data_IF_474918871340
#
_entry.id   IF_474918871340
#
_cell.length_a   1.000
_cell.length_b   1.000
_cell.length_c   1.000
_cell.angle_alpha   90.00
_cell.angle_beta   90.00
_cell.angle_gamma   90.00
#
_symmetry.space_group_name_H-M   'P 1'
#
loop_
_entity.id
_entity.type
_entity.pdbx_description
1 polymer ?
#
# COMPACT_ATOMS: atom_id res chain seq x y z
N UNK A 1 35.16 -20.36 -43.02
CA UNK A 1 34.85 -19.95 -41.66
C UNK A 1 33.65 -19.68 -41.48
N UNK A 2 33.27 -19.82 -40.66
CA UNK A 2 31.64 -19.96 -40.15
C UNK A 2 31.69 -18.77 -39.46
N UNK A 3 30.26 -17.78 -40.17
CA UNK A 3 29.16 -17.18 -39.15
C UNK A 3 27.63 -17.15 -39.21
N UNK A 4 27.59 -17.93 -37.71
CA UNK A 4 26.34 -18.54 -37.15
C UNK A 4 25.44 -16.98 -37.41
N UNK A 5 24.24 -17.14 -37.73
CA UNK A 5 22.96 -16.25 -37.44
C UNK A 5 22.52 -17.31 -36.54
N UNK A 6 21.63 -16.51 -35.38
CA UNK A 6 21.05 -17.17 -34.39
C UNK A 6 19.14 -17.17 -34.72
N UNK A 7 18.60 -18.75 -35.98
CA UNK A 7 17.42 -19.28 -35.28
C UNK A 7 16.00 -18.65 -34.49
N UNK A 8 15.77 -17.56 -34.91
CA UNK A 8 14.46 -16.40 -34.67
C UNK A 8 13.76 -16.38 -35.81
N UNK A 9 13.61 -17.32 -36.79
CA UNK A 9 13.14 -16.15 -38.02
C UNK A 9 12.40 -16.71 -38.97
N UNK A 10 11.79 -18.03 -38.40
CA UNK A 10 10.95 -19.44 -39.44
C UNK A 10 10.14 -19.87 -38.24
N UNK A 11 9.31 -19.31 -38.70
CA UNK A 11 7.82 -19.87 -38.22
C UNK A 11 6.54 -19.25 -38.02
N UNK A 12 6.47 -18.73 -39.29
CA UNK A 12 4.99 -18.46 -39.54
C UNK A 12 4.50 -19.39 -40.91
N UNK A 13 3.26 -19.43 -40.68
CA UNK A 13 2.05 -20.21 -41.95
C UNK A 13 2.06 -21.69 -41.62
N UNK A 14 1.14 -22.27 -40.85
CA UNK A 14 0.21 -23.18 -41.03
C UNK A 14 -1.05 -23.59 -40.37
N UNK A 15 -2.39 -22.86 -40.90
CA UNK A 15 -3.71 -22.83 -40.75
C UNK A 15 -4.01 -24.67 -41.41
N UNK A 16 -4.97 -25.09 -40.46
CA UNK A 16 -5.67 -26.02 -40.81
C UNK A 16 -6.63 -25.92 -41.58
N UNK A 17 -6.58 -26.46 -43.05
CA UNK A 17 -8.15 -26.65 -43.70
C UNK A 17 -8.86 -27.75 -43.15
N UNK A 18 -10.23 -26.76 -43.67
CA UNK A 18 -11.57 -27.01 -43.64
C UNK A 18 -11.75 -28.30 -44.68
N UNK A 19 -12.44 -29.70 -44.22
CA UNK A 19 -13.13 -30.46 -45.46
C UNK A 19 -14.26 -30.97 -45.42
N UNK A 20 -15.31 -30.69 -46.30
CA UNK A 20 -16.62 -30.15 -46.56
C UNK A 20 -16.76 -32.20 -47.18
N UNK A 21 -18.08 -32.41 -47.06
CA UNK A 21 -18.89 -32.98 -47.56
C UNK A 21 -19.95 -33.98 -46.40
N UNK A 22 -21.27 -34.36 -46.72
CA UNK A 22 -21.76 -33.87 -47.28
C UNK A 22 -23.51 -34.52 -47.62
N UNK A 23 -24.75 -33.76 -47.55
CA UNK A 23 -26.08 -34.45 -48.01
C UNK A 23 -26.92 -34.92 -47.33
N UNK A 24 -27.93 -33.81 -47.35
CA UNK A 24 -29.38 -33.88 -47.85
C UNK A 24 -30.44 -35.29 -46.56
N UNK A 25 -31.13 -34.51 -45.68
CA UNK A 25 -32.62 -33.82 -46.82
C UNK A 25 -34.12 -34.04 -45.34
N UNK A 26 -34.56 -32.78 -45.31
CA UNK A 26 -36.07 -33.01 -45.30
C UNK A 26 -36.56 -33.79 -44.54
N UNK A 27 -37.91 -33.45 -44.29
CA UNK A 27 -38.90 -32.91 -44.39
C UNK A 27 -39.92 -32.66 -43.25
N UNK A 28 -41.41 -31.75 -42.71
CA UNK A 28 -41.96 -32.25 -42.20
C UNK A 28 -42.58 -30.91 -40.81
N UNK A 29 -42.88 -30.30 -41.21
CA UNK A 29 -44.19 -29.38 -41.15
C UNK A 29 -45.50 -29.73 -39.82
N UNK A 30 -45.95 -28.43 -40.00
CA UNK A 30 -47.33 -28.08 -39.15
C UNK A 30 -47.54 -27.95 -37.61
N UNK A 31 -47.53 -26.60 -37.18
CA UNK A 31 -49.21 -26.38 -36.98
C UNK A 31 -48.83 -24.81 -36.96
N UNK A 32 -49.08 -23.47 -37.16
CA UNK A 32 -49.60 -22.59 -36.89
C UNK A 32 -51.14 -21.99 -36.53
N UNK A 33 -51.56 -21.72 -35.09
CA UNK A 33 -52.57 -21.08 -35.36
C UNK A 33 -52.47 -19.59 -35.22
N UNK A 34 -53.00 -18.26 -35.13
CA UNK A 34 -52.83 -17.07 -34.98
C UNK A 34 -54.05 -17.11 -33.74
N UNK A 35 -53.15 -15.98 -32.65
CA UNK A 35 -54.02 -15.56 -31.76
C UNK A 35 -53.57 -14.47 -31.36
N UNK A 36 -54.42 -13.31 -31.64
CA UNK A 36 -55.15 -12.05 -31.50
C UNK A 36 -53.50 -11.38 -30.97
N UNK A 37 -53.01 -10.23 -30.85
CA UNK A 37 -52.72 -9.22 -30.66
C UNK A 37 -53.57 -7.97 -30.35
N UNK A 38 -53.33 -7.83 -28.59
CA UNK A 38 -54.07 -6.89 -28.29
C UNK A 38 -52.89 -5.93 -28.25
N UNK A 39 -54.10 -4.67 -28.80
CA UNK A 39 -52.95 -3.16 -28.64
C UNK A 39 -52.58 -2.58 -27.44
N UNK A 40 -51.22 -1.50 -27.87
CA UNK A 40 -50.76 -0.91 -26.95
C UNK A 40 -51.35 -0.10 -26.41
N UNK A 41 -51.30 -0.43 -25.23
CA UNK A 41 -51.87 1.04 -24.17
C UNK A 41 -50.67 1.37 -23.30
N UNK A 42 -50.35 2.72 -24.08
CA UNK A 42 -48.96 3.58 -23.54
C UNK A 42 -48.95 3.11 -21.99
N UNK A 43 -47.97 2.88 -21.67
CA UNK A 43 -47.39 2.95 -20.18
C UNK A 43 -46.32 3.69 -19.98
N UNK A 44 -46.04 5.23 -19.76
CA UNK A 44 -45.03 5.61 -20.33
C UNK A 44 -43.69 4.61 -18.90
N UNK A 45 -42.85 4.50 -19.90
CA UNK A 45 -41.16 3.90 -19.45
C UNK A 45 -40.87 5.29 -18.77
N UNK A 46 -41.68 5.47 -17.33
CA UNK A 46 -40.81 5.86 -16.28
C UNK A 46 -39.18 5.63 -16.75
N UNK A 47 -38.31 6.53 -16.82
CA UNK A 47 -37.06 6.12 -17.26
C UNK A 47 -36.35 5.98 -15.64
N UNK A 48 -36.82 5.63 -14.59
CA UNK A 48 -35.89 5.47 -13.65
C UNK A 48 -34.86 5.33 -13.90
N UNK A 49 -34.01 6.65 -13.17
CA UNK A 49 -32.33 6.53 -13.84
C UNK A 49 -31.92 5.89 -12.82
N UNK A 50 -31.48 4.17 -13.16
CA UNK A 50 -30.80 3.47 -12.42
C UNK A 50 -29.64 4.05 -11.87
N UNK A 51 -29.07 4.74 -10.70
CA UNK A 51 -27.67 4.78 -10.35
C UNK A 51 -26.75 3.88 -10.94
N UNK A 52 -25.71 4.49 -11.09
CA UNK A 52 -24.61 3.56 -11.58
C UNK A 52 -24.28 2.81 -13.04
N UNK A 53 -23.28 2.27 -13.28
CA UNK A 53 -22.56 2.04 -14.75
C UNK A 53 -23.74 0.82 -15.15
N UNK A 54 -23.39 0.26 -16.61
CA UNK A 54 -24.08 -0.58 -17.57
C UNK A 54 -22.80 -1.95 -17.37
N UNK A 55 -22.16 -1.53 -17.61
CA UNK A 55 -20.77 -2.56 -17.58
C UNK A 55 -20.38 -2.84 -15.89
N UNK A 56 -19.87 -4.12 -16.28
CA UNK A 56 -19.81 -4.51 -14.76
C UNK A 56 -18.78 -4.44 -13.77
N UNK A 57 -17.91 -3.33 -14.57
CA UNK A 57 -16.43 -3.01 -13.88
C UNK A 57 -15.77 -3.83 -12.55
N UNK A 58 -16.31 -5.20 -11.75
CA UNK A 58 -15.75 -5.97 -10.95
C UNK A 58 -14.30 -6.79 -11.67
N UNK A 59 -13.79 -7.07 -10.80
CA UNK A 59 -12.67 -7.90 -11.57
C UNK A 59 -13.38 -9.21 -11.39
N UNK A 60 -13.30 -10.03 -12.76
CA UNK A 60 -13.67 -11.76 -12.84
C UNK A 60 -13.12 -12.52 -11.44
N UNK A 61 -13.92 -13.44 -10.81
CA UNK A 61 -13.66 -14.67 -10.37
C UNK A 61 -12.31 -15.45 -10.46
N UNK A 62 -11.17 -15.42 -9.73
CA UNK A 62 -10.17 -16.69 -9.61
C UNK A 62 -9.62 -17.02 -11.17
N UNK A 63 -8.78 -15.97 -11.88
CA UNK A 63 -7.83 -16.70 -12.94
C UNK A 63 -6.86 -16.18 -12.04
N UNK A 64 -5.63 -16.63 -12.35
CA UNK A 64 -4.33 -16.10 -11.67
C UNK A 64 -3.94 -14.85 -12.56
N UNK A 65 -4.58 -14.48 -13.44
CA UNK A 65 -4.67 -13.14 -14.32
C UNK A 65 -5.54 -11.72 -13.66
N UNK A 66 -6.42 -12.63 -12.70
CA UNK A 66 -6.89 -11.66 -11.71
C UNK A 66 -6.59 -11.18 -10.63
N UNK A 67 -5.30 -12.26 -9.76
CA UNK A 67 -4.75 -11.58 -8.66
C UNK A 67 -3.45 -10.72 -8.95
N UNK A 68 -2.90 -10.71 -10.34
CA UNK A 68 -1.52 -10.08 -10.54
C UNK A 68 -1.95 -8.58 -11.14
N UNK A 69 -1.18 -7.85 -10.02
CA UNK A 69 -1.01 -6.69 -9.92
C UNK A 69 -1.00 -6.04 -11.72
N UNK A 70 -1.91 -5.20 -11.65
CA UNK A 70 -1.62 -4.15 -13.12
C UNK A 70 -0.59 -3.58 -13.12
N UNK A 71 -0.14 -2.37 -14.26
CA UNK A 71 0.75 -1.49 -14.62
C UNK A 71 0.09 -0.48 -14.11
N UNK A 72 -0.69 0.09 -14.02
CA UNK A 72 -2.15 1.34 -13.41
C UNK A 72 -1.48 1.42 -12.58
N UNK A 73 -2.30 0.21 -11.67
CA UNK A 73 -1.65 0.22 -9.96
C UNK A 73 -0.28 0.56 -9.22
N UNK A 74 0.71 -0.17 -10.37
CA UNK A 74 2.15 0.25 -10.10
C UNK A 74 2.07 1.74 -10.33
N UNK A 75 1.46 2.42 -11.44
CA UNK A 75 2.00 3.29 -11.82
C UNK A 75 1.19 4.56 -10.38
N UNK A 76 0.45 4.37 -9.93
CA UNK A 76 -0.18 5.07 -9.04
C UNK A 76 0.55 4.83 -7.71
N UNK A 77 1.51 3.54 -7.59
CA UNK A 77 2.41 3.08 -6.27
C UNK A 77 3.76 4.52 -6.52
N UNK A 78 3.46 4.86 -7.69
CA UNK A 78 4.92 5.44 -8.00
C UNK A 78 4.93 6.90 -7.47
N UNK A 79 3.83 7.81 -7.20
CA UNK A 79 3.25 8.84 -6.84
C UNK A 79 3.63 8.89 -5.20
N UNK A 80 3.58 7.80 -4.77
CA UNK A 80 4.21 7.50 -2.98
C UNK A 80 5.82 7.49 -3.05
N UNK A 81 6.17 7.03 -4.20
CA UNK A 81 8.24 8.06 -3.95
C UNK A 81 7.88 9.03 -3.80
N UNK A 82 7.54 10.02 -4.58
CA UNK A 82 7.55 11.26 -4.39
C UNK A 82 7.15 11.45 -2.84
N UNK A 83 5.78 10.86 -2.60
CA UNK A 83 5.18 11.25 -1.43
C UNK A 83 6.30 11.39 -0.18
N UNK A 84 7.09 10.22 0.31
CA UNK A 84 7.61 9.79 0.84
C UNK A 84 9.30 10.56 1.29
N UNK A 85 9.39 10.97 -0.56
CA UNK A 85 10.33 11.95 -0.17
C UNK A 85 9.99 12.97 0.73
N UNK A 86 9.51 13.63 0.44
CA UNK A 86 8.31 15.06 0.64
C UNK A 86 8.25 14.82 2.34
N UNK A 87 7.34 13.59 2.89
CA UNK A 87 7.79 12.86 4.28
C UNK A 87 9.04 13.04 4.46
N UNK A 88 9.60 12.09 4.59
CA UNK A 88 11.23 12.35 4.98
C UNK A 88 11.89 13.63 5.06
N UNK A 89 12.33 14.55 4.02
CA UNK A 89 12.45 15.94 3.90
C UNK A 89 11.75 16.14 5.12
N UNK A 90 10.74 16.54 5.39
CA UNK A 90 9.65 17.14 6.35
C UNK A 90 10.45 16.58 7.72
N UNK A 91 10.22 15.50 8.18
CA UNK A 91 10.62 14.91 9.40
C UNK A 91 12.07 15.01 9.70
N UNK A 92 13.17 15.31 8.62
CA UNK A 92 14.28 15.34 8.69
C UNK A 92 14.84 16.91 9.23
N UNK A 93 13.98 18.02 8.56
CA UNK A 93 13.92 19.53 8.86
C UNK A 93 13.33 19.72 10.46
N UNK A 94 12.51 19.11 10.79
CA UNK A 94 11.35 19.16 11.81
C UNK A 94 11.60 18.39 12.87
N UNK A 95 12.80 17.91 13.17
CA UNK A 95 13.20 16.78 14.33
C UNK A 95 12.90 17.73 15.65
N UNK A 96 11.31 18.51 15.98
CA UNK A 96 11.08 18.49 17.66
C UNK A 96 10.09 17.14 17.51
N UNK A 97 9.37 17.27 19.03
CA UNK A 97 8.24 16.54 19.09
C UNK A 97 6.94 17.13 18.45
N UNK A 98 6.97 18.14 18.07
CA UNK A 98 5.36 18.57 17.47
C UNK A 98 5.99 18.25 15.92
N UNK A 99 6.93 17.91 15.24
CA UNK A 99 7.33 18.07 13.75
C UNK A 99 7.14 16.38 13.89
N UNK A 100 7.48 15.78 15.10
CA UNK A 100 7.63 14.16 14.99
C UNK A 100 5.77 13.73 15.03
N UNK A 101 4.72 14.68 16.12
CA UNK A 101 3.67 14.44 15.71
C UNK A 101 2.70 14.78 14.23
N UNK A 102 3.63 16.07 13.54
CA UNK A 102 2.79 16.04 12.51
C UNK A 102 3.39 14.91 11.50
N UNK A 103 4.28 14.33 11.32
CA UNK A 103 5.08 13.44 10.74
C UNK A 103 4.29 12.31 10.68
N UNK A 104 3.86 11.54 12.02
CA UNK A 104 3.15 10.78 12.01
C UNK A 104 1.26 10.79 11.62
N UNK A 105 0.95 11.94 11.38
CA UNK A 105 -0.46 12.24 10.87
C UNK A 105 -0.30 12.09 9.22
N UNK A 106 0.73 12.55 8.92
CA UNK A 106 0.97 12.54 7.65
C UNK A 106 1.36 10.96 6.77
N UNK A 107 2.30 10.04 8.01
CA UNK A 107 2.62 8.94 7.43
C UNK A 107 1.13 7.85 7.43
N UNK A 108 0.53 8.23 8.39
CA UNK A 108 -1.36 7.78 8.93
C UNK A 108 -1.74 8.26 7.08
N UNK A 109 -2.04 9.12 7.05
CA UNK A 109 -2.91 9.78 5.83
C UNK A 109 -2.29 9.14 5.04
N UNK A 110 -1.34 9.42 4.23
CA UNK A 110 -0.66 8.49 3.23
C UNK A 110 -1.02 7.22 2.82
N UNK A 111 -0.66 6.14 3.96
CA UNK A 111 -0.92 5.29 4.27
C UNK A 111 -2.55 4.95 4.39
N UNK A 112 -3.20 5.50 4.05
CA UNK A 112 -4.77 5.22 4.40
C UNK A 112 -4.81 5.53 3.16
N UNK A 113 -4.35 6.69 2.65
CA UNK A 113 -4.64 6.86 1.07
C UNK A 113 -4.58 5.45 0.05
N UNK A 114 -3.40 4.77 0.11
CA UNK A 114 -2.15 3.66 -0.57
C UNK A 114 -3.83 2.37 -0.20
N UNK A 115 -3.58 2.35 1.38
CA UNK A 115 -4.27 1.06 1.67
C UNK A 115 -6.22 1.18 0.96
N UNK A 116 -6.89 2.48 1.05
CA UNK A 116 -7.82 2.53 0.48
C UNK A 116 -8.10 1.79 -1.25
N UNK A 117 -7.55 3.03 -1.64
CA UNK A 117 -6.87 2.16 -3.29
C UNK A 117 -6.58 0.90 -3.33
N UNK A 118 -5.98 0.26 -2.72
CA UNK A 118 -5.34 -0.82 -3.07
C UNK A 118 -7.35 -2.08 -2.56
N UNK A 119 -7.35 -1.95 -1.41
CA UNK A 119 -9.01 -2.45 -1.44
C UNK A 119 -9.87 -2.04 -2.46
N UNK A 120 -9.63 -0.72 -3.42
CA UNK A 120 -10.83 -0.10 -4.21
C UNK A 120 -10.57 -1.30 -5.62
N UNK A 121 -9.45 -1.00 -6.05
CA UNK A 121 -8.87 -1.76 -7.27
C UNK A 121 -8.38 -3.24 -7.01
N UNK A 122 -8.64 -3.74 -5.92
CA UNK A 122 -8.85 -5.14 -5.55
C UNK A 122 -10.20 -5.51 -5.76
N UNK A 123 -11.16 -4.82 -5.87
CA UNK A 123 -12.85 -5.17 -6.56
C UNK A 123 -13.18 -4.85 -7.65
N UNK A 124 -12.45 -3.63 -8.01
CA UNK A 124 -12.44 -3.31 -9.15
C UNK A 124 -11.49 -3.46 -10.33
N UNK A 125 -11.68 -4.32 -11.61
CA UNK A 125 -10.50 -4.28 -12.35
C UNK A 125 -10.14 -3.00 -13.46
N UNK A 126 -8.87 -3.01 -12.84
CA UNK A 126 -8.26 -1.87 -13.28
C UNK A 126 -8.04 -1.53 -15.00
N UNK A 127 -8.01 -2.92 -15.47
CA UNK A 127 -8.32 -2.76 -17.20
C UNK A 127 -8.94 -2.37 -17.71
N UNK A 128 -10.21 -2.09 -17.05
CA UNK A 128 -11.46 -1.51 -17.84
C UNK A 128 -11.45 -0.15 -17.61
N UNK A 129 -11.77 0.79 -19.07
CA UNK A 129 -11.53 2.04 -19.34
C UNK A 129 -11.47 3.01 -18.26
N UNK A 130 -13.22 2.76 -17.43
CA UNK A 130 -13.63 4.21 -16.54
C UNK A 130 -12.70 3.56 -15.32
N UNK A 131 -12.32 2.56 -14.86
CA UNK A 131 -11.45 2.14 -13.58
C UNK A 131 -10.15 2.68 -13.86
N UNK A 132 -9.78 2.40 -14.62
CA UNK A 132 -8.28 3.00 -15.63
C UNK A 132 -8.51 4.82 -15.34
N UNK A 133 -9.31 5.19 -15.84
CA UNK A 133 -9.45 6.51 -15.82
C UNK A 133 -9.02 7.13 -14.60
N UNK A 134 -10.02 6.83 -13.84
CA UNK A 134 -10.55 7.18 -12.60
C UNK A 134 -8.83 6.98 -11.52
N UNK A 135 -8.17 5.55 -11.75
CA UNK A 135 -6.85 5.68 -11.15
C UNK A 135 -6.36 6.51 -11.69
N UNK A 136 -6.15 6.85 -12.76
CA UNK A 136 -5.04 8.19 -13.54
C UNK A 136 -5.68 9.51 -13.16
N UNK A 137 -6.61 9.79 -13.10
CA UNK A 137 -7.36 10.97 -12.39
C UNK A 137 -7.06 11.06 -10.84
N UNK A 138 -7.23 10.03 -9.93
CA UNK A 138 -6.25 9.71 -8.89
C UNK A 138 -5.30 9.80 -8.19
N UNK A 139 -4.20 9.46 -9.44
CA UNK A 139 -2.88 9.73 -9.69
C UNK A 139 -2.54 11.05 -9.58
N UNK A 140 -3.46 11.68 -10.41
CA UNK A 140 -2.86 13.07 -10.38
C UNK A 140 -3.37 13.94 -9.40
N UNK A 141 -4.18 13.48 -8.72
CA UNK A 141 -4.60 14.32 -7.18
C UNK A 141 -3.95 13.94 -6.18
N UNK A 142 -3.46 12.45 -6.42
CA UNK A 142 -2.35 11.75 -5.59
C UNK A 142 -0.69 12.62 -5.63
N UNK A 143 -0.52 12.53 -6.70
CA UNK A 143 0.50 14.35 -7.02
C UNK A 143 0.24 14.97 -6.35
N UNK A 144 -0.64 15.96 -6.41
CA UNK A 144 -0.91 17.01 -5.68
C UNK A 144 -0.52 16.95 -4.09
N UNK A 145 -1.34 15.82 -3.43
CA UNK A 145 -1.13 15.77 -2.58
C UNK A 145 0.65 15.36 -2.15
N UNK A 146 1.54 14.06 -2.85
CA UNK A 146 2.58 14.46 -2.56
C UNK A 146 3.27 15.59 -2.41
N UNK A 147 3.35 16.49 -3.18
CA UNK A 147 3.54 17.85 -3.63
C UNK A 147 3.26 18.99 -2.27
N UNK A 148 2.48 18.56 -1.47
CA UNK A 148 2.14 19.34 -0.29
C UNK A 148 2.50 18.94 0.81
N UNK A 149 2.79 17.80 1.15
CA UNK A 149 3.11 17.05 2.02
C UNK A 149 4.38 18.20 3.15
N UNK A 150 5.24 18.29 2.88
CA UNK A 150 6.10 19.39 3.06
C UNK A 150 6.04 20.11 3.53
N UNK A 151 5.45 21.27 3.07
CA UNK A 151 4.86 22.54 3.68
C UNK A 151 3.75 22.10 4.31
N UNK A 152 2.68 20.83 4.51
CA UNK A 152 1.71 20.59 4.93
C UNK A 152 0.84 21.09 6.08
N UNK A 153 1.69 21.90 7.16
CA UNK A 153 1.77 22.51 8.13
C UNK A 153 2.14 23.63 8.12
N UNK A 154 2.71 24.35 6.59
CA UNK A 154 3.02 25.54 6.40
C UNK A 154 1.76 26.41 5.75
N UNK A 155 2.34 26.63 4.18
CA UNK A 155 1.30 27.56 2.93
C UNK A 155 0.41 26.29 2.74
N UNK A 156 0.88 25.53 2.68
CA UNK A 156 0.34 24.34 1.61
C UNK A 156 -0.89 23.78 2.86
N UNK A 157 -1.03 24.06 3.35
CA UNK A 157 -2.10 22.69 4.17
C UNK A 157 -3.36 22.65 3.66
N UNK A 158 -3.99 23.88 3.10
CA UNK A 158 -5.19 24.31 2.97
C UNK A 158 -5.54 22.86 1.48
N UNK A 159 -4.40 23.31 0.55
CA UNK A 159 -3.86 22.57 -0.31
C UNK A 159 -4.09 20.78 -0.15
N UNK A 160 -2.96 20.70 1.07
CA UNK A 160 -3.10 19.13 1.06
C UNK A 160 -4.42 18.90 1.21
N UNK A 161 -5.02 19.70 2.29
CA UNK A 161 -6.40 18.80 3.16
C UNK A 161 -7.31 18.57 1.65
N UNK A 162 -7.55 19.81 1.07
CA UNK A 162 -8.93 19.85 -0.22
C UNK A 162 -8.16 18.32 -1.11
N UNK A 163 -7.05 18.15 -1.72
CA UNK A 163 -6.12 17.13 -2.54
C UNK A 163 -6.76 15.69 -1.90
N UNK A 164 -6.54 15.73 -0.53
CA UNK A 164 -6.55 14.41 0.41
C UNK A 164 -8.19 14.10 0.45
N UNK A 165 -9.04 15.18 0.96
CA UNK A 165 -10.55 14.90 0.86
C UNK A 165 -10.98 14.60 -0.68
N UNK A 166 -10.52 15.21 -1.65
CA UNK A 166 -11.20 15.05 -3.04
C UNK A 166 -10.46 13.82 -3.22
N UNK A 167 -9.27 12.85 -3.00
CA UNK A 167 -9.26 11.70 -3.55
C UNK A 167 -9.70 10.55 -2.44
N UNK A 168 -10.26 10.80 -1.17
CA UNK A 168 -10.74 9.74 -0.28
C UNK A 168 -12.03 9.89 -1.12
N UNK A 169 -13.20 11.12 -1.16
CA UNK A 169 -14.47 10.87 -1.73
C UNK A 169 -14.67 10.89 -2.85
N UNK A 170 -13.51 11.04 -3.46
CA UNK A 170 -13.93 10.95 -5.47
C UNK A 170 -13.90 9.32 -5.87
N UNK A 171 -12.82 8.68 -5.06
CA UNK A 171 -12.31 7.16 -5.06
C UNK A 171 -13.81 6.39 -4.76
N UNK A 172 -13.96 7.11 -3.38
CA UNK A 172 -15.47 6.31 -2.50
C UNK A 172 -16.54 6.13 -3.31
N UNK A 173 -16.77 7.16 -3.69
CA UNK A 173 -17.88 7.95 -4.71
C UNK A 173 -17.98 6.79 -5.83
N UNK A 174 -17.17 6.80 -6.83
CA UNK A 174 -16.60 6.15 -7.78
C UNK A 174 -16.90 4.61 -7.30
N UNK A 175 -16.37 4.06 -6.12
CA UNK A 175 -16.68 3.10 -5.90
C UNK A 175 -18.30 2.68 -5.53
N UNK A 176 -19.13 3.53 -5.14
CA UNK A 176 -20.36 3.43 -4.99
C UNK A 176 -21.04 3.16 -6.18
N UNK A 177 -20.52 4.25 -7.24
CA UNK A 177 -21.36 3.97 -8.26
C UNK A 177 -21.14 3.01 -9.22
N UNK A 178 -19.43 2.27 -9.07
CA UNK A 178 -19.63 1.10 -9.76
C UNK A 178 -20.40 0.29 -9.53
N UNK A 179 -20.87 0.10 -7.94
CA UNK A 179 -21.33 -1.17 -7.24
C UNK A 179 -23.06 -1.40 -7.16
N UNK A 180 -23.42 0.11 -7.42
CA UNK A 180 -24.86 0.34 -7.51
C UNK A 180 -25.92 -0.60 -8.28
N UNK A 181 -25.27 -1.00 -9.25
CA UNK A 181 -26.11 -1.84 -10.09
C UNK A 181 -25.99 -3.58 -9.91
N UNK A 182 -24.72 -3.70 -9.68
CA UNK A 182 -23.96 -5.31 -9.28
C UNK A 182 -24.08 -5.46 -8.13
N UNK A 183 -23.84 -5.05 -6.93
CA UNK A 183 -23.61 -5.50 -5.72
C UNK A 183 -24.43 -4.52 -4.86
N UNK A 184 -25.58 -4.42 -3.99
CA UNK A 184 -26.24 -3.48 -2.99
C UNK A 184 -25.93 -3.79 -1.79
N UNK A 185 -25.32 -4.95 -1.49
CA UNK A 185 -24.52 -5.06 0.32
C UNK A 185 -23.25 -3.97 -0.08
N UNK A 186 -22.36 -4.82 -0.74
CA UNK A 186 -21.21 -4.05 -0.98
C UNK A 186 -21.18 -2.14 -1.57
N UNK A 187 -22.77 -1.65 -2.47
CA UNK A 187 -22.88 -0.24 -2.44
C UNK A 187 -23.72 0.41 -1.22
N UNK A 188 -24.09 -0.20 -0.28
CA UNK A 188 -24.26 0.30 0.63
C UNK A 188 -23.15 0.36 1.70
N UNK A 189 -22.08 -0.51 1.43
CA UNK A 189 -20.78 -0.07 2.66
C UNK A 189 -20.55 0.56 2.10
N UNK A 190 -19.98 1.08 0.60
CA UNK A 190 -19.63 2.19 0.10
C UNK A 190 -20.09 3.54 0.25
N UNK A 191 -21.42 3.91 1.13
CA UNK A 191 -22.00 4.72 1.26
C UNK A 191 -21.73 4.99 2.61
N UNK A 192 -21.98 4.22 3.19
CA UNK A 192 -21.63 4.42 4.99
C UNK A 192 -19.80 4.65 5.18
N UNK A 193 -18.83 4.36 4.42
CA UNK A 193 -17.33 4.54 3.89
C UNK A 193 -17.54 5.96 3.26
N UNK A 194 -18.42 6.82 2.42
CA UNK A 194 -18.57 7.81 2.05
C UNK A 194 -18.83 8.90 3.64
N UNK A 195 -20.20 8.63 3.67
CA UNK A 195 -20.44 9.43 5.09
C UNK A 195 -19.72 9.40 6.22
N UNK A 196 -18.86 8.86 6.58
CA UNK A 196 -17.50 8.82 7.53
C UNK A 196 -16.37 9.63 6.81
N UNK A 197 -16.04 9.65 5.69
CA UNK A 197 -15.24 10.02 5.27
C UNK A 197 -15.07 11.52 4.87
N UNK A 198 -16.82 11.86 4.53
CA UNK A 198 -17.11 13.17 4.52
C UNK A 198 -17.01 13.75 5.80
N UNK A 199 -17.94 12.89 7.01
CA UNK A 199 -17.46 13.71 8.13
C UNK A 199 -16.04 14.39 8.75
N UNK A 200 -14.86 12.79 8.35
CA UNK A 200 -13.57 13.21 8.77
C UNK A 200 -13.02 14.76 7.93
N UNK A 201 -13.72 14.84 6.53
CA UNK A 201 -12.86 15.54 5.45
C UNK A 201 -13.79 17.11 6.24
N UNK A 202 -14.44 17.25 6.89
CA UNK A 202 -15.05 18.68 7.36
C UNK A 202 -13.81 19.04 8.37
N UNK A 203 -13.36 18.14 8.95
CA UNK A 203 -12.04 18.18 9.74
C UNK A 203 -10.52 18.42 9.15
N UNK A 204 -10.48 17.61 7.83
CA UNK A 204 -9.43 17.77 7.13
C UNK A 204 -9.23 19.62 6.55
N UNK A 205 -10.44 19.94 6.07
CA UNK A 205 -10.94 21.27 5.75
C UNK A 205 -10.99 22.25 6.78
N UNK A 206 -11.03 22.39 7.71
CA UNK A 206 -11.29 23.08 8.91
C UNK A 206 -9.34 23.28 9.27
N UNK A 207 -9.04 21.87 9.59
CA UNK A 207 -7.58 22.12 9.90
C UNK A 207 -6.67 23.18 8.71
N UNK A 208 -7.02 22.68 7.52
CA UNK A 208 -6.47 23.60 6.49
C UNK A 208 -6.61 24.95 6.18
N UNK A 209 -8.29 25.32 6.97
CA UNK A 209 -8.46 26.59 6.40
C UNK A 209 -8.25 27.50 7.72
N UNK A 210 -7.95 26.63 9.14
CA UNK A 210 -7.63 27.62 10.64
C UNK A 210 -6.16 27.84 10.15
N UNK A 211 -5.81 28.53 11.14
CA UNK A 211 -4.42 28.66 11.58
C UNK A 211 -3.42 27.89 12.05
N UNK A 212 -1.92 27.34 11.57
CA UNK A 212 -1.37 26.36 11.57
C UNK A 212 -1.31 25.93 12.98
N UNK A 213 -1.55 26.24 13.99
CA UNK A 213 -1.50 26.23 15.46
C UNK A 213 -2.77 24.99 15.87
N UNK A 214 -3.94 25.07 14.86
CA UNK A 214 -5.01 24.59 15.13
C UNK A 214 -4.84 23.13 14.28
N UNK A 215 -3.90 22.70 13.30
CA UNK A 215 -4.28 22.27 11.92
C UNK A 215 -3.85 20.16 12.15
N UNK A 216 -2.68 20.39 13.39
CA UNK A 216 -2.43 19.31 14.08
C UNK A 216 -3.58 18.59 15.04
N UNK A 217 -4.11 19.57 15.35
CA UNK A 217 -5.52 18.87 16.54
C UNK A 217 -6.14 18.34 15.71
N UNK A 218 -7.18 19.34 14.03
CA UNK A 218 -8.07 18.95 13.64
C UNK A 218 -7.81 17.76 12.36
N UNK A 219 -6.21 17.82 12.55
CA UNK A 219 -5.95 16.28 11.46
C UNK A 219 -6.05 15.30 12.40
N UNK A 220 -5.66 14.97 13.32
CA UNK A 220 -5.43 14.17 14.24
C UNK A 220 -7.05 13.43 14.20
N UNK A 221 -8.27 14.62 14.61
CA UNK A 221 -9.40 14.05 14.73
C UNK A 221 -9.87 13.38 13.37
N UNK A 222 -9.53 13.94 12.26
CA UNK A 222 -9.89 13.51 11.31
C UNK A 222 -9.53 11.88 10.93
N UNK A 223 -8.12 11.79 11.70
CA UNK A 223 -7.67 10.07 11.11
C UNK A 223 -8.30 9.51 11.78
N UNK A 224 -8.58 10.26 13.62
CA UNK A 224 -8.94 9.13 14.53
C UNK A 224 -10.67 8.69 13.88
N UNK A 225 -11.16 9.67 13.54
CA UNK A 225 -12.63 9.36 12.84
C UNK A 225 -12.49 8.30 11.88
N UNK A 226 -11.33 8.79 10.80
CA UNK A 226 -11.18 7.37 9.77
C UNK A 226 -10.80 5.80 10.23
N UNK A 227 -9.59 5.63 11.41
CA UNK A 227 -9.65 4.85 11.22
C UNK A 227 -10.83 4.30 12.55
N UNK A 228 -11.39 4.97 13.44
CA UNK A 228 -12.43 4.50 14.29
C UNK A 228 -13.81 3.70 13.62
N UNK A 229 -13.87 4.79 13.31
CA UNK A 229 -15.17 4.47 12.34
C UNK A 229 -14.45 3.09 11.05
N UNK A 230 -13.37 2.95 10.55
CA UNK A 230 -13.09 1.31 9.84
C UNK A 230 -13.17 0.32 10.87
N UNK A 231 -13.00 0.39 12.09
CA UNK A 231 -12.61 -1.02 13.04
C UNK A 231 -13.85 -0.95 13.28
N UNK A 232 -14.89 0.04 13.63
CA UNK A 232 -16.33 -0.15 13.87
C UNK A 232 -17.18 -0.73 12.48
N UNK A 233 -16.54 -0.81 11.91
CA UNK A 233 -17.62 -1.23 10.61
C UNK A 233 -18.24 0.03 10.23
N UNK A 234 -17.95 1.36 10.13
CA UNK A 234 -18.60 1.97 9.44
C UNK A 234 -19.99 2.18 9.83
N UNK A 235 -20.82 2.46 10.65
CA UNK A 235 -21.66 2.08 12.00
C UNK A 235 -22.55 3.68 11.41
N UNK A 236 -23.69 3.72 10.75
CA UNK A 236 -24.39 4.76 10.16
C UNK A 236 -26.02 4.52 10.70
N UNK A 237 -26.75 5.59 11.57
CA UNK A 237 -27.70 5.35 11.84
C UNK A 237 -28.65 5.02 10.77
N UNK A 238 -29.49 4.38 10.31
CA UNK A 238 -30.33 3.62 9.47
C UNK A 238 -29.94 2.70 8.21
N UNK A 239 -28.59 2.35 8.18
CA UNK A 239 -27.83 1.67 7.05
C UNK A 239 -27.16 0.81 8.08
N UNK A 240 -27.11 0.46 9.18
CA UNK A 240 -26.43 -0.88 9.74
C UNK A 240 -24.74 -0.36 10.02
N UNK A 241 -24.07 -1.14 10.01
CA UNK A 241 -22.65 -1.49 10.16
C UNK A 241 -22.34 -2.41 8.73
N UNK A 242 -20.55 -2.07 8.02
CA UNK A 242 -20.50 -2.91 7.23
C UNK A 242 -19.87 -4.49 7.92
N UNK A 243 -20.20 -5.51 7.58
CA UNK A 243 -19.26 -6.67 8.17
C UNK A 243 -18.44 -7.49 7.20
N UNK A 244 -17.29 -7.65 7.80
CA UNK A 244 -16.27 -8.37 7.20
C UNK A 244 -17.15 -9.39 6.33
N UNK A 245 -16.54 -9.43 5.31
CA UNK A 245 -16.90 -11.06 4.25
C UNK A 245 -18.14 -10.55 3.19
N UNK A 246 -18.59 -9.45 3.12
CA UNK A 246 -19.09 -8.72 2.53
C UNK A 246 -18.73 -8.30 0.45
N UNK A 247 -17.48 -8.81 0.44
CA UNK A 247 -16.80 -8.98 -0.73
C UNK A 247 -16.08 -9.87 -1.11
N UNK A 248 -15.68 -10.26 -2.11
CA UNK A 248 -14.66 -11.74 -2.47
C UNK A 248 -13.64 -10.88 -2.50
N UNK A 249 -12.65 -10.89 -1.60
CA UNK A 249 -11.34 -10.26 -1.78
C UNK A 249 -10.18 -10.99 -2.04
N UNK A 250 -9.43 -10.57 -3.17
CA UNK A 250 -8.22 -11.50 -3.07
C UNK A 250 -7.13 -11.11 -2.19
N UNK A 251 -6.92 -11.98 -1.36
CA UNK A 251 -5.59 -12.29 -0.55
C UNK A 251 -4.46 -12.13 -1.33
N UNK A 252 -4.15 -13.11 -2.09
CA UNK A 252 -2.79 -12.55 -2.97
C UNK A 252 -2.14 -11.35 -3.45
N UNK A 253 -3.42 -10.72 -3.75
CA UNK A 253 -3.16 -9.53 -4.24
C UNK A 253 -2.67 -8.06 -3.90
N UNK A 254 -3.40 -8.49 -2.59
CA UNK A 254 -3.00 -7.50 -1.43
C UNK A 254 -1.78 -7.42 -0.92
N UNK A 255 -1.22 -9.17 -0.34
CA UNK A 255 -0.02 -9.15 -0.22
C UNK A 255 1.07 -8.99 -1.60
N UNK A 256 0.53 -8.87 -2.93
CA UNK A 256 1.52 -8.77 -3.55
C UNK A 256 1.92 -6.88 -3.75
N UNK A 257 0.64 -6.39 -3.83
CA UNK A 257 0.53 -5.04 -3.51
C UNK A 257 1.44 -4.12 -2.45
N UNK A 258 1.36 -4.99 -1.61
CA UNK A 258 2.26 -4.62 -0.06
C UNK A 258 3.46 -4.96 -0.07
N UNK A 259 3.81 -5.83 -0.74
CA UNK A 259 5.14 -6.17 -1.03
C UNK A 259 5.65 -5.39 -1.89
N UNK A 260 5.57 -5.46 -3.20
CA UNK A 260 5.74 -3.68 -4.33
C UNK A 260 5.90 -2.37 -3.01
N UNK A 261 4.75 -2.17 -2.78
CA UNK A 261 5.05 -0.74 -1.74
C UNK A 261 6.38 -1.22 -0.80
N UNK A 262 6.50 -2.04 0.14
CA UNK A 262 8.22 -1.92 0.76
C UNK A 262 9.06 -2.52 -0.60
N UNK A 263 9.06 -2.41 -1.72
CA UNK A 263 10.35 -2.23 -2.70
C UNK A 263 10.27 -1.25 -3.23
N UNK A 264 9.19 -0.07 -2.74
CA UNK A 264 8.80 1.51 -3.30
C UNK A 264 9.40 2.36 -2.14
N UNK A 265 8.94 1.77 -0.50
CA UNK A 265 9.84 2.39 0.77
C UNK A 265 11.35 2.48 0.16
N UNK A 266 11.76 0.93 0.36
CA UNK A 266 13.03 0.93 0.16
C UNK A 266 13.93 1.62 -1.20
N UNK A 267 13.20 1.55 -1.78
CA UNK A 267 13.77 2.47 -3.14
C UNK A 267 13.95 4.22 -2.89
N UNK A 268 12.81 5.13 -2.23
CA UNK A 268 12.61 5.77 -1.80
C UNK A 268 13.99 6.22 -1.22
N UNK A 269 14.29 5.15 0.15
CA UNK A 269 15.37 5.60 1.41
C UNK A 269 16.58 5.29 0.74
N UNK A 270 16.54 4.90 -0.88
CA UNK A 270 18.12 5.07 -1.65
C UNK A 270 18.18 6.05 -2.45
N UNK A 271 17.18 6.46 -2.96
CA UNK A 271 17.01 8.03 -3.10
C UNK A 271 17.77 9.21 -2.12
N UNK A 272 16.81 8.99 -1.49
CA UNK A 272 17.24 10.05 -0.52
C UNK A 272 18.71 9.98 0.28
N UNK A 273 19.07 8.98 0.58
CA UNK A 273 20.09 8.59 1.15
C UNK A 273 21.64 9.01 -0.05
N UNK A 274 21.12 8.70 -1.60
CA UNK A 274 21.80 8.86 -2.62
C UNK A 274 22.10 10.41 -2.83
N UNK A 275 21.00 11.22 -2.79
CA UNK A 275 21.04 12.50 -3.03
C UNK A 275 21.42 13.28 -2.07
N UNK A 276 21.37 13.05 -0.52
CA UNK A 276 22.23 13.29 0.44
C UNK A 276 23.90 13.18 0.64
N UNK A 277 24.14 11.70 -0.32
CA UNK A 277 25.88 11.44 -0.35
C UNK A 277 25.91 12.68 -1.28
N UNK A 278 25.21 12.78 -2.75
CA UNK A 278 26.12 13.53 -3.45
C UNK A 278 26.15 15.69 -3.28
N UNK A 279 25.40 15.71 -2.61
CA UNK A 279 25.55 16.94 -1.89
C UNK A 279 26.64 17.39 -0.91
N UNK A 280 27.47 16.33 -0.40
CA UNK A 280 28.45 16.35 0.46
C UNK A 280 30.61 16.19 -0.34
N UNK A 281 30.81 16.95 0.26
CA UNK A 281 32.49 16.41 -0.31
C UNK A 281 32.88 14.91 0.31
N UNK A 282 33.60 14.80 -0.87
CA UNK A 282 34.00 13.29 -0.57
C UNK A 282 35.02 13.03 0.05
N UNK A 283 34.27 12.34 1.41
CA UNK A 283 34.59 11.21 2.68
C UNK A 283 35.15 10.44 2.55
N UNK A 284 35.60 9.96 3.54
CA UNK A 284 35.65 8.44 3.99
C UNK A 284 34.40 8.27 5.18
N UNK A 285 33.81 9.13 6.02
CA UNK A 285 33.01 8.70 6.51
C UNK A 285 31.41 8.73 5.59
N UNK A 286 31.26 9.94 4.19
CA UNK A 286 30.66 9.87 3.17
C UNK A 286 30.32 8.61 2.96
N UNK A 287 31.47 7.60 2.82
CA UNK A 287 31.29 6.02 2.27
C UNK A 287 31.06 5.66 3.04
N UNK A 288 31.54 5.39 4.17
CA UNK A 288 30.76 4.25 5.07
C UNK A 288 29.44 4.68 5.35
N UNK A 289 28.88 5.91 5.75
CA UNK A 289 27.70 6.19 5.76
C UNK A 289 26.91 5.66 4.44
N UNK A 290 27.16 6.01 3.31
CA UNK A 290 26.79 5.33 2.44
C UNK A 290 26.63 3.58 2.19
N UNK A 291 27.82 3.02 2.96
CA UNK A 291 27.60 1.38 2.90
C UNK A 291 26.91 1.05 3.95
N UNK A 292 26.73 1.70 4.65
CA UNK A 292 25.96 1.31 5.92
C UNK A 292 24.29 1.59 5.97
N UNK A 293 24.20 2.33 5.36
CA UNK A 293 22.38 2.76 4.19
C UNK A 293 22.25 1.80 3.17
N UNK A 294 23.25 0.93 2.75
CA UNK A 294 23.07 -0.11 1.66
C UNK A 294 23.01 -1.24 2.46
N UNK A 295 23.97 -1.50 3.42
CA UNK A 295 23.86 -3.06 4.11
C UNK A 295 22.66 -3.49 5.11
N UNK A 296 22.00 -1.73 5.28
CA UNK A 296 20.31 -1.52 6.31
C UNK A 296 19.40 -1.96 5.42
N UNK A 297 19.51 -1.22 4.44
CA UNK A 297 18.14 -0.97 2.97
C UNK A 297 18.40 -2.50 2.83
N UNK A 298 19.39 -3.75 2.20
CA UNK A 298 19.51 -5.03 1.61
C UNK A 298 18.78 -5.91 2.97
N UNK A 299 19.46 -5.41 4.27
CA UNK A 299 19.26 -6.05 5.39
C UNK A 299 17.51 -6.12 5.57
N UNK A 300 16.64 -5.15 5.47
CA UNK A 300 15.80 -4.71 5.61
C UNK A 300 14.85 -5.77 4.45
N UNK A 301 15.04 -5.09 3.51
CA UNK A 301 14.48 -5.99 2.31
C UNK A 301 14.81 -7.38 2.48
N UNK A 302 15.96 -8.48 2.78
CA UNK A 302 15.94 -9.80 3.11
C UNK A 302 14.94 -10.21 3.90
N UNK A 303 14.57 -9.55 5.26
CA UNK A 303 13.90 -9.21 6.42
C UNK A 303 12.31 -9.73 5.73
N UNK A 304 12.20 -8.67 5.01
CA UNK A 304 10.73 -9.08 4.49
C UNK A 304 10.45 -10.02 3.90
N UNK A 305 11.42 -10.25 2.06
CA UNK A 305 11.41 -10.47 1.49
C UNK A 305 11.27 -12.65 1.49
N UNK A 306 12.39 -12.01 2.30
CA UNK A 306 13.09 -14.11 2.26
C UNK A 306 11.89 -14.79 3.53
N UNK A 307 11.30 -13.96 4.51
CA UNK A 307 10.73 -14.30 5.63
C UNK A 307 9.25 -14.05 5.98
N UNK A 308 8.91 -12.78 5.77
CA UNK A 308 7.23 -12.06 6.29
C UNK A 308 6.65 -12.51 4.77
N UNK A 309 7.01 -11.75 3.63
CA UNK A 309 5.92 -11.85 2.67
C UNK A 309 5.45 -12.89 2.38
N UNK A 310 6.20 -14.22 2.07
CA UNK A 310 5.40 -15.89 1.77
C UNK A 310 4.80 -15.96 2.94
N UNK A 311 5.18 -15.87 4.26
CA UNK A 311 4.18 -16.57 4.98
C UNK A 311 2.91 -15.73 5.35
N UNK A 312 2.79 -14.40 5.41
CA UNK A 312 1.94 -13.50 4.96
C UNK A 312 0.96 -14.03 3.86
N UNK A 313 1.38 -14.22 2.44
CA UNK A 313 0.28 -15.14 1.21
C UNK A 313 0.35 -16.22 1.68
N UNK A 314 0.99 -17.00 2.30
CA UNK A 314 0.40 -18.73 2.61
C UNK A 314 -0.59 -18.62 3.79
N UNK A 315 -0.54 -17.63 4.85
CA UNK A 315 -1.63 -17.69 6.00
C UNK A 315 -2.98 -17.42 5.14
N UNK A 316 -2.98 -16.07 4.63
CA UNK A 316 -4.54 -15.21 3.37
C UNK A 316 -4.79 -16.05 2.58
N UNK A 317 -3.90 -17.18 1.74
CA UNK A 317 -4.35 -18.26 1.32
C UNK A 317 -5.18 -19.31 1.46
N UNK A 318 -4.93 -19.71 3.20
CA UNK A 318 -5.33 -20.31 4.35
C UNK A 318 -6.43 -20.00 4.94
N UNK A 319 -6.61 -18.43 4.93
CA UNK A 319 -7.69 -18.53 5.97
C UNK A 319 -8.93 -18.63 5.72
N UNK A 320 -9.46 -19.01 6.63
CA UNK A 320 -11.24 -18.84 6.73
C UNK A 320 -12.27 -17.63 6.63
N UNK A 321 -11.34 -16.41 6.99
CA UNK A 321 -11.58 -15.33 6.74
C UNK A 321 -10.39 -14.39 6.37
N UNK A 322 -9.97 -14.15 4.79
CA UNK A 322 -9.29 -13.66 4.80
C UNK A 322 -9.17 -12.04 4.30
N UNK A 323 -10.53 -11.28 4.53
CA UNK A 323 -11.00 -10.03 4.14
C UNK A 323 -10.25 -9.54 5.75
N UNK A 324 -10.62 -10.15 6.95
CA UNK A 324 -10.20 -10.05 7.94
C UNK A 324 -8.73 -10.21 8.86
N UNK A 325 -8.02 -11.16 7.71
CA UNK A 325 -6.98 -11.37 8.40
C UNK A 325 -6.21 -10.00 7.41
N UNK A 326 -6.73 -10.30 6.21
CA UNK A 326 -5.75 -9.18 5.30
C UNK A 326 -5.52 -7.90 6.26
N UNK A 327 -6.86 -7.10 6.60
CA UNK A 327 -7.06 -5.97 7.51
C UNK A 327 -6.15 -5.44 8.75
N UNK A 328 -6.41 -6.96 9.36
CA UNK A 328 -5.18 -6.84 10.67
C UNK A 328 -3.49 -6.67 9.87
N UNK A 329 -3.49 -7.45 9.05
CA UNK A 329 -1.85 -8.00 8.79
C UNK A 329 -1.24 -6.62 7.68
N UNK A 330 -2.40 -6.47 6.63
CA UNK A 330 -1.73 -5.58 5.77
C UNK A 330 -2.24 -4.50 6.04
N UNK A 331 -3.73 -3.49 6.86
CA UNK A 331 -4.02 -2.48 6.89
C UNK A 331 -3.37 -1.81 8.14
N UNK A 332 -3.42 -2.69 9.13
CA UNK A 332 -2.57 -1.57 10.26
C UNK A 332 -1.64 -2.17 10.72
N UNK A 333 -0.98 -3.46 10.86
CA UNK A 333 0.69 -3.63 10.94
C UNK A 333 1.64 -3.56 10.02
N UNK A 334 1.13 -3.12 8.72
CA UNK A 334 1.90 -2.93 7.90
C UNK A 334 2.63 -1.35 8.07
N UNK A 335 1.81 -1.06 8.51
CA UNK A 335 2.33 0.54 8.38
C UNK A 335 3.26 0.85 9.31
N UNK A 336 3.53 0.32 10.15
CA UNK A 336 4.82 0.31 11.26
C UNK A 336 5.30 -0.18 10.36
N UNK A 337 6.09 -1.33 9.63
CA UNK A 337 7.38 -1.50 8.89
C UNK A 337 7.31 -0.22 7.56
N UNK A 338 6.59 0.53 6.91
CA UNK A 338 6.78 1.36 6.30
C UNK A 338 7.06 2.48 6.86
N UNK A 339 6.38 2.96 8.14
CA UNK A 339 7.46 3.92 8.74
C UNK A 339 8.51 3.86 9.00
N UNK A 340 8.70 2.28 9.89
CA UNK A 340 10.26 1.73 9.88
C UNK A 340 11.37 2.34 8.81
N UNK A 341 10.85 1.89 7.52
CA UNK A 341 11.43 1.95 6.61
C UNK A 341 12.03 3.85 6.17
N UNK A 342 10.98 4.70 6.42
CA UNK A 342 11.15 5.93 6.39
C UNK A 342 11.40 6.55 7.37
N UNK A 343 11.89 6.31 8.73
CA UNK A 343 12.63 6.78 9.46
C UNK A 343 14.08 6.06 9.33
N UNK A 344 14.20 5.29 8.97
CA UNK A 344 15.37 4.64 8.84
C UNK A 344 16.26 5.52 7.64
N UNK A 345 15.55 5.55 6.52
CA UNK A 345 16.27 6.92 5.52
C UNK A 345 16.50 8.00 6.17
N UNK A 346 15.59 8.60 7.15
CA UNK A 346 15.82 9.93 7.79
C UNK A 346 17.22 9.82 8.94
N UNK A 347 17.03 8.29 9.45
CA UNK A 347 18.72 8.11 9.72
C UNK A 347 20.09 8.35 9.21
N UNK A 348 19.82 7.51 8.02
CA UNK A 348 20.79 7.45 6.70
C UNK A 348 21.38 8.81 6.93
N UNK A 349 20.51 9.74 6.43
CA UNK A 349 20.81 11.09 6.18
C UNK A 349 20.89 11.73 7.11
N UNK A 350 20.82 11.93 8.32
CA UNK A 350 21.83 12.34 9.27
C UNK A 350 23.04 11.91 9.61
N UNK A 351 23.31 10.15 9.39
CA UNK A 351 24.94 9.56 8.94
C UNK A 351 25.44 10.32 8.18
N UNK A 352 25.06 10.58 7.04
CA UNK A 352 25.96 11.30 6.07
C UNK A 352 26.28 12.82 6.39
N UNK A 353 25.07 13.37 7.03
CA UNK A 353 25.61 14.78 6.86
C UNK A 353 25.95 15.37 8.38
N UNK A 354 26.25 14.44 9.52
CA UNK A 354 26.82 14.55 10.58
C UNK A 354 27.32 13.50 11.49
N UNK A 355 28.20 12.87 10.33
CA UNK A 355 28.78 11.44 10.82
C UNK A 355 29.56 11.64 11.87
N UNK A 356 30.16 12.46 12.45
CA UNK A 356 30.56 12.55 13.60
C UNK A 356 30.53 13.81 14.84
N UNK A 357 29.33 13.80 14.97
CA UNK A 357 28.78 15.04 15.80
C UNK A 357 27.98 14.05 16.97
N UNK A 358 28.13 14.80 18.11
CA UNK A 358 27.42 14.46 19.25
C UNK A 358 26.36 13.90 18.73
N UNK A 359 25.83 12.66 19.25
CA UNK A 359 24.29 12.11 18.85
C UNK A 359 23.49 13.00 20.36
N UNK A 360 22.80 13.41 19.22
CA UNK A 360 21.00 14.21 20.82
C UNK A 360 20.07 13.74 20.18
N UNK A 361 18.88 13.32 21.26
CA UNK A 361 18.10 12.47 21.26
C UNK A 361 17.21 12.55 20.05
N UNK A 362 16.85 13.05 19.54
CA UNK A 362 16.47 13.63 17.99
C UNK A 362 17.09 12.07 16.57
N UNK A 363 18.02 12.61 16.80
CA UNK A 363 19.64 11.72 16.21
C UNK A 363 19.43 10.00 16.53
N UNK A 364 19.37 10.37 17.31
CA UNK A 364 19.41 8.64 18.44
C UNK A 364 18.21 7.86 17.90
N UNK A 365 17.03 8.37 18.26
CA UNK A 365 15.92 8.30 17.60
C UNK A 365 15.60 7.93 16.23
N UNK A 366 16.06 8.40 15.20
CA UNK A 366 15.90 8.20 13.75
C UNK A 366 16.71 7.50 13.18
N UNK A 367 18.23 7.28 13.83
CA UNK A 367 19.05 6.24 13.56
C UNK A 367 18.46 4.79 14.53
N UNK A 368 18.64 5.01 14.85
CA UNK A 368 18.23 3.61 15.85
C UNK A 368 16.73 2.94 16.05
N UNK A 369 15.69 4.22 15.98
CA UNK A 369 14.03 4.18 15.93
C UNK A 369 13.79 3.40 14.38
N UNK A 370 14.48 3.96 13.48
CA UNK A 370 13.67 3.41 12.04
C UNK A 370 13.60 1.58 12.31
N UNK A 371 15.16 1.14 11.87
CA UNK A 371 15.09 -0.40 12.17
C UNK A 371 14.55 -1.00 13.33
N UNK A 372 13.96 -0.58 14.72
CA UNK A 372 13.24 -0.89 15.95
C UNK A 372 12.01 -1.25 15.36
N UNK A 373 11.05 0.12 15.10
CA UNK A 373 10.20 0.19 14.39
C UNK A 373 10.05 -0.83 13.23
N UNK A 374 11.01 -0.76 12.45
CA UNK A 374 10.48 -1.79 11.06
C UNK A 374 10.45 -3.58 11.66
N UNK A 375 11.31 -3.55 12.77
CA UNK A 375 11.93 -4.98 13.38
C UNK A 375 10.16 -5.30 14.28
N UNK A 376 9.92 -4.23 14.96
CA UNK A 376 8.64 -4.26 15.77
C UNK A 376 7.86 -4.89 14.62
N UNK A 377 7.22 -4.09 13.76
CA UNK A 377 6.10 -4.20 12.70
C UNK A 377 6.17 -5.62 11.97
N UNK A 378 7.85 -6.35 11.84
CA UNK A 378 7.28 -7.76 11.45
C UNK A 378 7.66 -8.58 12.20
N UNK A 379 7.64 -8.34 13.28
CA UNK A 379 7.32 -9.43 14.45
C UNK A 379 6.22 -9.41 14.44
N UNK A 380 5.31 -8.46 14.93
CA UNK A 380 3.92 -8.47 14.81
C UNK A 380 3.09 -8.79 13.92
N UNK A 381 3.83 -8.49 12.32
CA UNK A 381 2.89 -9.18 11.55
C UNK A 381 3.33 -10.60 11.13
N UNK A 382 4.37 -11.28 11.68
CA UNK A 382 4.29 -12.79 11.98
C UNK A 382 3.61 -13.16 13.05
N UNK A 383 3.60 -12.51 14.07
CA UNK A 383 2.54 -13.16 15.26
C UNK A 383 0.94 -12.90 14.73
N UNK A 384 0.88 -11.88 13.84
CA UNK A 384 -0.80 -11.72 13.37
C UNK A 384 -0.62 -13.24 12.23
N UNK A 385 0.15 -13.38 11.31
CA UNK A 385 -0.43 -14.18 10.00
C UNK A 385 -0.10 -15.69 10.22
N UNK A 386 0.95 -15.78 11.18
CA UNK A 386 1.43 -17.22 11.67
C UNK A 386 1.44 -17.65 12.82
N UNK A 387 1.37 -17.01 14.22
CA UNK A 387 1.18 -17.22 15.66
C UNK A 387 2.30 -17.04 16.22
N UNK A 388 3.87 -16.79 15.46
CA UNK A 388 5.03 -17.21 15.39
C UNK A 388 5.67 -15.89 16.63
N UNK A 389 6.67 -16.32 17.75
CA UNK A 389 7.36 -15.69 18.40
C UNK A 389 8.58 -15.45 17.26
N UNK A 390 9.38 -13.92 16.92
CA UNK A 390 10.33 -14.86 16.52
C UNK A 390 11.49 -13.86 17.24
N UNK A 391 12.12 -15.09 18.20
CA UNK A 391 13.31 -14.65 18.85
C UNK A 391 14.65 -13.87 18.64
N UNK A 392 14.59 -14.15 17.04
CA UNK A 392 15.64 -13.43 16.39
C UNK A 392 15.31 -12.09 16.75
N UNK A 393 13.65 -11.43 16.17
CA UNK A 393 13.34 -10.14 16.22
C UNK A 393 13.65 -9.77 17.23
N UNK A 394 12.79 -10.01 18.41
CA UNK A 394 12.64 -9.79 19.79
C UNK A 394 14.20 -9.11 20.28
N UNK A 395 15.41 -10.23 19.60
CA UNK A 395 16.60 -10.08 20.39
C UNK A 395 17.05 -8.80 19.73
N UNK A 396 16.93 -8.45 18.68
CA UNK A 396 17.15 -7.37 17.70
C UNK A 396 16.65 -5.78 18.29
N UNK A 397 14.91 -6.20 18.44
CA UNK A 397 14.34 -5.17 19.41
C UNK A 397 15.07 -4.77 20.79
N UNK A 398 15.43 -5.61 21.49
CA UNK A 398 16.15 -5.57 22.45
C UNK A 398 17.15 -5.02 22.84
N UNK A 399 18.24 -5.18 21.60
CA UNK A 399 19.55 -4.61 21.42
C UNK A 399 19.43 -3.05 20.91
N UNK A 400 18.55 -2.58 19.93
CA UNK A 400 18.23 -1.55 19.61
C UNK A 400 18.20 -1.14 20.65
N UNK A 401 16.45 -1.35 21.93
CA UNK A 401 16.60 -0.38 22.54
C UNK A 401 17.73 -0.39 23.62
N UNK A 402 18.39 -1.32 23.86
CA UNK A 402 19.97 -0.84 24.58
C UNK A 402 20.73 0.10 23.66
N UNK A 403 20.45 0.14 22.52
CA UNK A 403 21.42 1.14 21.55
C UNK A 403 20.80 2.39 21.66
N UNK A 404 19.51 2.83 22.11
CA UNK A 404 19.31 4.17 22.24
C UNK A 404 19.80 4.80 23.92
N UNK A 405 20.28 4.61 25.19
CA UNK A 405 20.77 4.89 25.79
C UNK A 405 22.45 5.23 25.80
N UNK A 406 23.08 3.98 25.16
CA UNK A 406 24.18 4.15 24.89
C UNK A 406 24.38 5.44 23.50
N UNK A 407 23.40 5.25 22.90
CA UNK A 407 23.61 6.31 22.00
C UNK A 407 24.78 7.64 21.97
N UNK A 408 24.76 7.98 22.82
CA UNK A 408 24.93 9.49 23.04
C UNK A 408 26.74 9.40 23.57
N UNK A 409 27.30 8.44 23.73
CA UNK A 409 28.71 7.65 24.01
C UNK A 409 28.94 7.36 22.52
N UNK A 410 28.21 7.41 21.31
CA UNK A 410 28.55 7.06 20.00
C UNK A 410 28.42 7.98 19.11
N UNK A 411 29.05 8.19 18.17
CA UNK A 411 28.97 9.09 17.32
C UNK A 411 27.44 7.96 15.88
N UNK A 412 26.94 9.55 14.95
CA UNK A 412 25.58 8.80 14.13
C UNK A 412 26.44 7.62 13.31
N UNK A 413 27.74 7.38 12.69
CA UNK A 413 27.89 6.58 12.17
C UNK A 413 28.54 5.40 12.60
N UNK A 414 28.81 5.42 14.04
CA UNK A 414 28.93 4.04 14.94
C UNK A 414 27.14 3.22 15.36
N UNK A 415 26.65 4.35 15.65
CA UNK A 415 25.43 4.05 16.13
C UNK A 415 24.48 3.06 14.61
N UNK A 416 25.22 4.14 13.64
CA UNK A 416 24.22 3.18 12.22
C UNK A 416 24.98 1.99 12.17
N UNK A 417 26.17 1.98 12.68
CA UNK A 417 26.86 0.43 12.25
C UNK A 417 26.35 -0.39 13.44
N UNK A 418 25.69 -0.43 14.35
CA UNK A 418 25.54 -1.18 15.50
C UNK A 418 24.09 -1.14 14.89
N UNK A 419 23.14 -0.28 14.18
CA UNK A 419 22.01 -0.63 13.49
C UNK A 419 22.34 -1.87 12.47
N UNK A 420 22.78 -1.48 11.58
CA UNK A 420 23.08 -2.36 10.49
C UNK A 420 23.58 -3.19 10.31
N UNK A 421 24.41 -3.89 12.04
CA UNK A 421 25.09 -5.21 12.29
C UNK A 421 23.77 -6.10 13.43
N UNK A 422 22.35 -5.26 13.62
CA UNK A 422 21.58 -6.02 14.58
C UNK A 422 20.94 -6.52 13.08
N UNK A 423 20.44 -5.41 12.17
CA UNK A 423 19.03 -6.35 11.29
C UNK A 423 20.11 -7.28 10.46
N UNK A 424 21.42 -7.46 10.01
CA UNK A 424 21.89 -8.17 9.42
C UNK A 424 22.21 -9.67 10.21
N UNK A 425 22.44 -9.59 11.29
CA UNK A 425 22.22 -10.77 12.96
C UNK A 425 20.78 -11.22 12.45
N UNK A 426 20.09 -10.40 12.63
CA UNK A 426 18.39 -11.01 12.76
C UNK A 426 18.59 -11.74 11.52
N UNK A 427 18.55 -11.07 10.29
CA UNK A 427 18.39 -11.82 8.96
C UNK A 427 19.11 -13.08 8.86
N UNK A 428 20.19 -12.91 9.45
CA UNK A 428 21.04 -14.35 8.81
C UNK A 428 20.36 -15.55 10.34
N UNK A 429 20.18 -15.08 11.65
CA UNK A 429 19.62 -15.58 12.38
C UNK A 429 18.33 -16.17 11.90
N UNK A 430 17.46 -15.53 11.07
CA UNK A 430 16.32 -16.04 10.46
C UNK A 430 17.01 -17.16 9.95
N UNK A 431 17.33 -16.95 8.47
CA UNK A 431 17.84 -18.12 7.28
C UNK A 431 18.54 -19.39 8.07
N UNK A 432 19.57 -18.97 8.86
CA UNK A 432 20.17 -20.12 9.45
C UNK A 432 19.29 -21.03 10.38
N UNK A 433 17.86 -20.63 10.79
CA UNK A 433 17.28 -21.20 11.78
C UNK A 433 16.44 -21.90 10.88
N UNK A 434 15.90 -21.37 9.41
CA UNK A 434 15.19 -22.30 8.58
C UNK A 434 16.03 -23.33 7.95
N UNK A 435 17.39 -23.28 7.59
CA UNK A 435 18.00 -24.02 6.48
C UNK A 435 18.23 -24.95 7.41
N UNK A 436 18.95 -25.15 9.03
CA UNK A 436 18.96 -26.00 9.80
C UNK A 436 17.47 -27.07 9.93
N UNK A 437 16.22 -25.98 9.45
CA UNK A 437 14.76 -26.87 9.56
C UNK A 437 14.98 -27.52 8.64
N UNK A 438 15.32 -27.95 7.46
CA UNK A 438 15.03 -28.29 6.25
C UNK A 438 13.79 -28.14 5.45
N UNK A 439 13.39 -26.73 5.68
CA UNK A 439 12.37 -25.93 4.90
C UNK A 439 12.91 -25.58 3.80
N UNK A 440 12.51 -26.50 2.37
CA UNK A 440 12.63 -25.81 1.15
C UNK A 440 12.08 -25.05 0.18
N UNK A 441 12.66 -23.84 -0.10
CA UNK A 441 11.38 -22.97 -0.83
C UNK A 441 10.11 -22.99 -1.26
N UNK A 442 9.93 -24.38 -1.28
CA UNK A 442 8.29 -25.01 -1.85
C UNK A 442 7.92 -25.04 -0.44
N UNK A 443 8.11 -25.40 0.64
CA UNK A 443 7.80 -26.14 1.85
C UNK A 443 7.72 -24.75 2.61
N UNK A 444 8.98 -23.53 2.39
CA UNK A 444 8.68 -22.51 3.73
C UNK A 444 7.81 -21.79 4.20
N UNK A 445 7.11 -22.08 5.17
CA UNK A 445 5.88 -20.86 5.92
C UNK A 445 5.46 -21.35 6.58
#
# INVERSE_FOLDING_TARGET
MSQKVPAWQQSEDATPRAAASGRLRQTGCVNATPSTVPSASGTGRRHTVRLGFRPNLLRPDRSEQADRVTYIELFFDLIFVFALTQLSRHLYENQSLQGAAESVILVLALWWIWVHTTWVTNVLDPARLPVRGVVLGLSLVGLVVSVSIYESFGDRGFVFAVAYVTLQLGRTAFMALALARHDRALFRAFVRIFVWLALAGLFWILGGLLPADYRLLFWAIALAIEFVSATLGFPVPGLGRATPGDGELSGPHIAERSALFVIIALGESFLVTGFAFVDQDVSVAGVLGLLLAFVSGAAMWWLYFDHSEYAGSKALAAAADPGRLARLAYTYVHALIIAGVVLTSVGDKEILAHPDDPVVFSTAVAIAGGPLLYLLGLALFRFVVAREVLISHLTGIALLLLALPLAFALSPLALGAVGAVVLTTVACWGTLVRVRNGTDEEEAG
#
